data_IF_331198104772
#
_entry.id   IF_331198104772
#
_cell.length_a   1.000
_cell.length_b   1.000
_cell.length_c   1.000
_cell.angle_alpha   90.00
_cell.angle_beta   90.00
_cell.angle_gamma   90.00
#
_symmetry.space_group_name_H-M   'P 1'
#
loop_
_entity.id
_entity.type
_entity.pdbx_description
1 polymer ?
#
# COMPACT_ATOMS: atom_id res chain seq x y z
N UNK A 1 27.88 -39.12 -11.44
CA UNK A 1 27.15 -38.00 -12.62
C UNK A 1 26.04 -37.97 -13.21
N UNK A 2 24.75 -39.44 -12.68
CA UNK A 2 23.68 -39.50 -12.83
C UNK A 2 22.65 -38.35 -12.02
N UNK A 3 23.73 -38.45 -10.74
CA UNK A 3 23.15 -37.59 -9.88
C UNK A 3 23.34 -35.90 -10.17
N UNK A 4 24.21 -35.54 -10.64
CA UNK A 4 24.29 -34.13 -11.14
C UNK A 4 23.63 -33.86 -12.36
N UNK A 5 23.14 -34.60 -13.10
CA UNK A 5 22.41 -34.37 -14.17
C UNK A 5 20.92 -34.27 -14.02
N UNK A 6 20.45 -34.93 -12.95
CA UNK A 6 18.87 -34.96 -12.58
C UNK A 6 19.01 -33.46 -11.94
N UNK A 7 19.72 -32.75 -10.79
CA UNK A 7 19.64 -31.77 -10.21
C UNK A 7 19.91 -30.79 -11.18
N UNK A 8 20.68 -30.73 -12.15
CA UNK A 8 20.79 -29.50 -13.19
C UNK A 8 19.34 -29.78 -14.33
N UNK A 9 18.83 -30.96 -14.64
CA UNK A 9 17.70 -30.68 -14.98
C UNK A 9 16.33 -30.28 -14.29
N UNK A 10 16.44 -30.60 -12.83
CA UNK A 10 15.78 -29.82 -12.25
C UNK A 10 15.71 -27.89 -11.92
N UNK A 11 16.62 -27.98 -11.90
CA UNK A 11 17.08 -26.55 -11.76
C UNK A 11 17.37 -25.66 -12.92
N UNK A 12 17.67 -26.23 -14.28
CA UNK A 12 17.24 -25.10 -15.39
C UNK A 12 15.37 -25.32 -15.51
N UNK A 13 14.90 -25.87 -14.93
CA UNK A 13 13.17 -25.96 -15.30
C UNK A 13 12.44 -25.06 -13.83
N UNK A 14 13.00 -25.01 -13.03
CA UNK A 14 12.24 -24.65 -11.60
C UNK A 14 12.97 -23.09 -11.54
N UNK A 15 14.18 -22.61 -12.20
CA UNK A 15 14.60 -21.65 -11.86
C UNK A 15 13.88 -20.54 -13.10
N UNK A 16 13.62 -20.53 -14.24
CA UNK A 16 12.51 -20.02 -14.72
C UNK A 16 11.00 -19.36 -14.20
N UNK A 17 10.81 -20.22 -13.21
CA UNK A 17 9.52 -20.76 -12.82
C UNK A 17 9.86 -19.56 -11.66
N UNK A 18 10.87 -19.79 -10.85
CA UNK A 18 11.24 -18.76 -9.96
C UNK A 18 11.41 -17.33 -10.02
N UNK A 19 11.90 -17.37 -11.34
CA UNK A 19 11.88 -15.68 -11.69
C UNK A 19 10.61 -14.84 -12.40
N UNK A 20 9.64 -16.12 -12.64
CA UNK A 20 8.06 -15.53 -12.95
C UNK A 20 7.56 -15.14 -11.78
N UNK A 21 8.12 -15.89 -10.95
CA UNK A 21 6.80 -15.65 -9.62
C UNK A 21 7.43 -14.33 -8.78
N UNK A 22 8.82 -14.48 -8.58
CA UNK A 22 9.51 -12.73 -8.04
C UNK A 22 9.03 -11.39 -9.03
N UNK A 23 9.07 -11.88 -10.41
CA UNK A 23 8.65 -10.78 -11.25
C UNK A 23 7.05 -10.17 -11.23
N UNK A 24 6.50 -10.94 -11.20
CA UNK A 24 4.69 -11.23 -10.51
C UNK A 24 4.90 -10.53 -8.89
N UNK A 25 5.57 -11.15 -8.37
CA UNK A 25 5.12 -10.23 -6.48
C UNK A 25 5.41 -8.73 -7.01
N UNK A 26 6.91 -8.65 -7.66
CA UNK A 26 7.31 -7.36 -7.57
C UNK A 26 6.22 -6.43 -8.42
N UNK A 27 5.60 -6.77 -9.09
CA UNK A 27 4.86 -5.73 -9.82
C UNK A 27 3.56 -5.80 -8.67
N UNK A 28 2.99 -6.14 -8.02
CA UNK A 28 2.26 -6.47 -6.75
C UNK A 28 2.98 -5.16 -6.11
N UNK A 29 3.68 -5.40 -5.21
CA UNK A 29 4.38 -4.56 -4.63
C UNK A 29 4.63 -2.97 -4.89
N UNK A 30 4.92 -2.81 -6.34
CA UNK A 30 4.97 -1.33 -7.08
C UNK A 30 3.53 -0.70 -7.20
N UNK A 31 2.43 -1.45 -7.41
CA UNK A 31 0.81 -1.13 -7.35
C UNK A 31 0.81 -0.63 -6.08
N UNK A 32 1.15 -2.19 -5.02
CA UNK A 32 1.09 -0.93 -4.03
C UNK A 32 1.70 0.25 -3.30
N UNK A 33 2.91 0.19 -3.58
CA UNK A 33 4.13 1.16 -3.70
C UNK A 33 3.02 2.72 -4.20
N UNK A 34 2.96 2.60 -5.24
CA UNK A 34 2.43 3.79 -5.92
C UNK A 34 0.95 4.20 -5.47
N UNK A 35 0.40 3.09 -4.70
CA UNK A 35 -1.04 3.63 -4.11
C UNK A 35 -0.90 4.35 -2.44
N UNK A 36 -0.08 3.67 -1.72
CA UNK A 36 1.07 4.52 -1.24
C UNK A 36 1.43 5.87 -1.08
N UNK A 37 1.99 6.12 -2.30
CA UNK A 37 2.89 7.56 -2.54
C UNK A 37 1.77 8.45 -2.63
N UNK A 38 0.79 7.56 -3.64
CA UNK A 38 -0.84 9.03 -3.68
C UNK A 38 -1.33 9.42 -2.38
N UNK A 39 -1.41 8.14 -1.18
CA UNK A 39 -1.96 8.48 -0.16
C UNK A 39 -0.70 9.82 0.64
N UNK A 40 0.18 9.34 0.80
CA UNK A 40 1.08 10.01 1.30
C UNK A 40 1.62 11.54 1.08
N UNK A 41 0.94 11.62 -0.07
CA UNK A 41 1.01 12.98 -1.10
C UNK A 41 0.02 13.31 -0.40
N UNK A 42 -1.66 12.79 -0.54
CA UNK A 42 -2.51 13.55 0.19
C UNK A 42 -2.45 13.96 1.63
N UNK A 43 -2.21 13.20 2.36
CA UNK A 43 -1.53 13.13 3.92
C UNK A 43 -1.22 14.65 4.16
N UNK A 44 0.57 14.92 3.27
CA UNK A 44 0.65 16.17 3.14
C UNK A 44 0.49 17.16 3.30
N UNK A 45 -0.72 17.59 1.85
CA UNK A 45 -1.52 18.17 1.27
C UNK A 45 -2.35 18.84 2.22
N UNK A 46 -2.76 17.40 2.98
CA UNK A 46 -3.93 17.73 3.89
C UNK A 46 -3.44 18.63 5.52
N UNK A 47 -2.13 18.01 5.84
CA UNK A 47 -1.37 18.69 6.86
C UNK A 47 -1.43 19.76 6.84
N UNK A 48 -1.29 20.42 5.48
CA UNK A 48 -0.76 22.11 5.34
C UNK A 48 -1.96 22.32 5.10
N UNK A 49 -2.85 22.17 4.64
CA UNK A 49 -4.32 22.72 5.02
C UNK A 49 -4.25 23.28 6.48
N UNK A 50 -4.62 21.77 7.23
CA UNK A 50 -4.79 22.09 8.44
C UNK A 50 -3.92 23.28 9.27
N UNK A 51 -2.13 23.09 9.38
CA UNK A 51 -1.31 24.23 9.37
C UNK A 51 -2.14 25.67 9.10
N UNK A 52 -2.32 26.07 7.65
CA UNK A 52 -2.52 27.39 6.84
C UNK A 52 -4.14 27.78 7.69
N UNK A 53 -4.92 26.72 8.03
CA UNK A 53 -6.00 26.88 8.60
C UNK A 53 -6.03 27.15 10.47
N UNK A 54 -5.24 26.66 10.75
CA UNK A 54 -4.80 26.90 12.62
C UNK A 54 -4.00 28.72 11.82
N UNK A 55 -2.90 28.90 11.66
CA UNK A 55 -1.85 29.55 11.27
C UNK A 55 -3.38 30.63 11.11
N UNK A 56 -3.83 30.42 10.22
CA UNK A 56 -5.36 32.10 9.53
C UNK A 56 -6.23 32.30 11.13
N UNK A 57 -6.09 31.41 11.70
CA UNK A 57 -7.03 31.10 12.70
C UNK A 57 -6.29 32.21 14.24
N UNK A 58 -5.10 31.85 14.01
CA UNK A 58 -4.34 32.52 15.46
C UNK A 58 -4.10 33.56 14.85
N UNK A 59 -3.28 34.02 13.81
CA UNK A 59 -2.88 35.19 13.51
C UNK A 59 -3.87 36.02 12.88
N UNK A 60 -5.43 35.80 12.95
CA UNK A 60 -6.30 36.78 12.04
C UNK A 60 -6.01 37.08 11.17
N UNK A 61 -4.93 36.99 10.08
CA UNK A 61 -4.28 37.04 8.62
C UNK A 61 -5.36 36.16 7.89
N UNK A 62 -6.85 36.28 7.79
CA UNK A 62 -7.45 35.80 6.97
C UNK A 62 -7.32 36.71 5.53
N UNK A 63 -7.85 36.10 4.36
CA UNK A 63 -8.69 37.06 3.37
C UNK A 63 -9.71 36.33 3.08
N UNK A 64 -10.25 37.63 2.29
CA UNK A 64 -12.17 37.59 2.08
C UNK A 64 -12.26 36.46 0.88
N UNK A 65 -13.09 35.40 1.63
CA UNK A 65 -13.89 33.94 1.01
C UNK A 65 -12.28 32.96 1.39
N UNK A 66 -11.87 32.81 2.40
CA UNK A 66 -10.74 31.96 2.80
C UNK A 66 -11.41 30.29 3.15
N UNK A 67 -12.88 30.63 3.53
CA UNK A 67 -13.94 29.40 3.89
C UNK A 67 -13.93 28.74 2.43
N UNK A 68 -14.35 29.77 1.28
CA UNK A 68 -14.76 29.32 0.78
C UNK A 68 -13.47 28.31 -0.31
N UNK A 69 -12.29 29.00 -0.15
CA UNK A 69 -10.81 27.99 -0.53
C UNK A 69 -11.05 26.92 0.36
N UNK A 70 -10.85 27.17 1.28
CA UNK A 70 -10.91 25.89 2.23
C UNK A 70 -11.82 24.51 1.65
N UNK A 71 -13.25 25.00 1.56
CA UNK A 71 -13.89 24.09 1.45
C UNK A 71 -13.65 23.67 -0.56
N UNK A 72 -13.70 24.15 -1.19
CA UNK A 72 -12.89 23.98 -2.87
C UNK A 72 -11.72 23.26 -2.22
N UNK A 73 -10.60 23.18 -1.40
CA UNK A 73 -9.73 22.28 -1.71
C UNK A 73 -9.68 21.12 -1.12
N UNK A 74 -10.93 20.81 0.00
CA UNK A 74 -11.44 19.89 1.12
C UNK A 74 -11.99 19.15 -0.18
N UNK A 75 -13.11 19.25 -0.86
CA UNK A 75 -13.78 18.73 -2.22
C UNK A 75 -12.41 18.17 -3.27
N UNK A 76 -11.38 19.05 -3.83
CA UNK A 76 -10.56 18.58 -4.28
C UNK A 76 -9.53 17.40 -4.03
N UNK A 77 -9.50 17.12 -1.99
CA UNK A 77 -8.95 16.34 -1.84
C UNK A 77 -9.87 15.47 -1.39
N UNK A 78 -10.91 15.43 -1.68
CA UNK A 78 -11.75 13.91 -1.25
C UNK A 78 -12.29 13.52 -2.72
N UNK A 79 -12.27 14.12 -3.64
CA UNK A 79 -12.09 13.71 -5.24
C UNK A 79 -10.94 12.69 -5.31
N UNK A 80 -9.60 13.30 -4.95
CA UNK A 80 -8.20 12.53 -4.88
C UNK A 80 -8.75 11.33 -4.46
N UNK A 81 -9.03 11.23 -2.81
CA UNK A 81 -9.22 10.13 -2.39
C UNK A 81 -10.25 9.43 -2.95
N UNK A 82 -11.11 9.41 -3.52
CA UNK A 82 -11.91 8.77 -4.46
C UNK A 82 -11.34 7.93 -5.64
N UNK A 83 -10.62 8.54 -6.01
CA UNK A 83 -9.55 8.40 -7.43
C UNK A 83 -9.09 7.05 -6.45
N UNK A 84 -8.17 6.99 -5.68
CA UNK A 84 -7.19 6.30 -5.15
C UNK A 84 -7.74 4.89 -5.00
N UNK A 85 -9.08 4.90 -3.97
CA UNK A 85 -9.75 4.51 -3.70
C UNK A 85 -10.40 3.39 -5.28
N UNK A 86 -10.66 3.75 -6.39
CA UNK A 86 -11.15 3.13 -7.30
C UNK A 86 -10.05 2.62 -8.23
N UNK A 87 -8.46 3.22 -7.89
CA UNK A 87 -7.69 2.69 -8.17
C UNK A 87 -7.31 1.44 -7.47
N UNK A 88 -7.55 1.05 -6.18
CA UNK A 88 -7.66 -0.04 -5.30
C UNK A 88 -8.60 -1.20 -5.45
N UNK A 89 -9.74 -0.68 -6.19
CA UNK A 89 -10.75 -1.41 -6.25
C UNK A 89 -10.28 -2.18 -7.81
N UNK A 90 -9.75 -1.45 -8.66
CA UNK A 90 -9.54 -1.73 -10.17
C UNK A 90 -8.18 -2.79 -9.34
N UNK A 91 -7.14 -2.07 -8.82
CA UNK A 91 -6.14 -3.70 -8.22
C UNK A 91 -6.70 -4.95 -8.17
N UNK A 92 -7.53 -4.65 -7.11
CA UNK A 92 -8.46 -5.98 -6.11
C UNK A 92 -8.77 -6.77 -7.28
N UNK A 93 -9.85 -5.66 -7.96
CA UNK A 93 -10.30 -6.87 -9.11
C UNK A 93 -9.22 -7.40 -10.36
N UNK A 94 -8.29 -7.01 -10.38
CA UNK A 94 -7.52 -7.30 -11.48
C UNK A 94 -6.55 -8.50 -10.96
N UNK A 95 -6.26 -8.57 -9.83
CA UNK A 95 -5.01 -9.59 -9.36
C UNK A 95 -5.59 -10.24 -7.69
N UNK A 96 -6.94 -10.31 -7.68
CA UNK A 96 -7.56 -11.07 -6.16
C UNK A 96 -6.54 -12.41 -6.40
N UNK A 97 -7.09 -13.08 -7.39
CA UNK A 97 -6.79 -14.63 -7.48
C UNK A 97 -5.41 -14.51 -8.10
N UNK A 98 -4.62 -13.58 -8.54
CA UNK A 98 -3.43 -14.13 -8.65
C UNK A 98 -2.36 -13.70 -7.40
N UNK A 99 -2.93 -12.77 -6.52
CA UNK A 99 -2.40 -12.99 -5.18
C UNK A 99 -2.30 -13.81 -4.91
N UNK A 100 -3.16 -14.46 -4.47
CA UNK A 100 -3.36 -15.86 -4.22
C UNK A 100 -2.60 -16.84 -4.48
N UNK A 101 -2.72 -16.76 -5.71
CA UNK A 101 -2.10 -18.27 -6.48
C UNK A 101 -0.02 -17.75 -6.66
N UNK A 102 0.37 -16.50 -6.00
CA UNK A 102 1.59 -16.26 -6.00
C UNK A 102 1.54 -16.56 -4.67
N UNK A 103 1.06 -15.85 -3.41
CA UNK A 103 1.52 -16.49 -2.15
C UNK A 103 1.70 -17.81 -1.71
N UNK A 104 0.50 -18.72 -2.66
CA UNK A 104 1.00 -20.49 -2.37
C UNK A 104 1.95 -20.68 -3.33
N UNK A 105 2.14 -19.97 -4.24
CA UNK A 105 3.29 -20.27 -4.87
C UNK A 105 4.60 -20.41 -4.00
N UNK A 106 4.83 -19.30 -3.33
CA UNK A 106 6.08 -18.40 -2.33
C UNK A 106 6.09 -19.52 -1.32
N UNK A 107 5.13 -19.96 -0.34
CA UNK A 107 5.10 -21.08 0.44
C UNK A 107 5.52 -22.32 -0.46
N UNK A 108 5.28 -22.89 -1.17
CA UNK A 108 5.27 -24.09 -2.10
C UNK A 108 7.15 -23.96 -2.23
N UNK A 109 7.53 -22.98 -2.89
CA UNK A 109 8.84 -22.70 -2.91
C UNK A 109 9.84 -22.58 -1.95
N UNK A 110 9.25 -22.07 -0.89
CA UNK A 110 10.34 -22.27 0.43
C UNK A 110 10.04 -23.72 0.84
N UNK A 111 9.32 -24.74 0.59
CA UNK A 111 9.22 -25.67 1.58
C UNK A 111 9.87 -26.44 0.51
N UNK A 112 10.00 -26.52 -1.15
CA UNK A 112 10.82 -26.95 -2.10
C UNK A 112 12.12 -26.91 -1.56
N UNK A 113 12.78 -25.64 -1.38
CA UNK A 113 13.93 -24.80 -1.23
C UNK A 113 14.52 -25.33 -0.47
N UNK A 114 13.83 -25.84 1.03
CA UNK A 114 14.42 -26.33 2.35
C UNK A 114 14.98 -27.58 2.27
N UNK A 115 13.65 -27.97 1.46
CA UNK A 115 13.41 -29.85 1.13
C UNK A 115 15.04 -29.99 0.08
N UNK A 116 15.61 -29.27 -0.76
CA UNK A 116 16.48 -29.66 -1.47
C UNK A 116 17.81 -29.20 -0.89
N UNK A 117 17.72 -27.97 0.33
CA UNK A 117 18.75 -27.67 1.38
C UNK A 117 19.21 -28.84 2.40
N UNK A 118 17.96 -29.67 2.61
CA UNK A 118 18.67 -30.60 3.47
C UNK A 118 19.18 -31.67 2.60
N UNK A 119 18.76 -31.97 1.77
CA UNK A 119 19.14 -33.15 0.87
C UNK A 119 20.58 -32.60 -0.03
N UNK A 120 20.98 -31.51 -0.11
CA UNK A 120 22.41 -31.36 -0.52
C UNK A 120 23.02 -31.30 0.70
N UNK A 121 22.93 -30.82 1.77
CA UNK A 121 23.61 -30.95 2.92
C UNK A 121 23.62 -33.08 3.54
N UNK A 122 22.93 -33.31 3.31
CA UNK A 122 23.12 -35.15 3.63
C UNK A 122 23.96 -35.63 2.52
N UNK A 123 24.21 -34.92 1.54
CA UNK A 123 25.00 -35.72 0.54
C UNK A 123 26.20 -35.12 -0.31
N UNK A 124 26.46 -33.99 1.23
CA UNK A 124 28.04 -32.95 1.14
C UNK A 124 27.94 -32.57 -0.56
N UNK A 125 26.70 -32.48 -1.00
CA UNK A 125 26.76 -31.29 -2.39
C UNK A 125 26.91 -30.18 -1.93
N UNK A 126 28.31 -29.43 -2.48
CA UNK A 126 28.98 -27.92 -2.68
C UNK A 126 27.61 -27.01 -3.21
N UNK A 127 26.40 -27.45 -3.16
CA UNK A 127 25.34 -25.96 -3.49
C UNK A 127 25.59 -24.94 -3.20
N UNK A 128 25.68 -23.77 -4.13
CA UNK A 128 25.41 -22.53 -4.23
C UNK A 128 24.30 -21.94 -4.12
N UNK A 129 23.06 -22.59 -4.44
CA UNK A 129 22.00 -22.48 -4.59
C UNK A 129 21.20 -21.81 -3.64
N UNK A 130 21.45 -21.38 -2.36
CA UNK A 130 20.87 -21.49 -1.09
C UNK A 130 20.87 -20.32 -1.17
N UNK A 131 21.51 -19.33 -1.95
CA UNK A 131 21.03 -17.70 -2.23
C UNK A 131 19.11 -17.45 -2.90
N UNK A 132 18.95 -18.71 -3.46
CA UNK A 132 17.41 -18.31 -3.52
C UNK A 132 16.37 -18.14 -2.34
N UNK A 133 16.43 -18.95 -1.37
CA UNK A 133 15.91 -19.09 -0.23
C UNK A 133 15.24 -17.66 0.11
N UNK A 134 16.61 -16.52 0.33
CA UNK A 134 16.36 -15.55 1.08
C UNK A 134 15.42 -14.36 -0.15
N UNK A 135 15.36 -14.29 -1.21
CA UNK A 135 14.48 -13.89 -2.22
C UNK A 135 13.33 -14.00 -1.38
N UNK A 136 12.86 -15.59 -1.45
CA UNK A 136 11.30 -15.81 -1.22
C UNK A 136 11.08 -15.75 -0.18
N UNK A 137 11.72 -15.19 1.20
CA UNK A 137 12.06 -15.09 2.54
C UNK A 137 10.99 -13.80 2.58
N UNK A 138 11.34 -12.97 1.69
CA UNK A 138 11.63 -11.32 2.03
C UNK A 138 10.32 -10.90 0.83
N UNK A 139 10.01 -11.54 0.12
CA UNK A 139 8.58 -11.70 -0.85
C UNK A 139 7.57 -11.69 -0.13
N UNK A 140 7.53 -12.25 0.96
CA UNK A 140 6.03 -12.52 1.90
C UNK A 140 6.01 -10.77 2.62
N UNK A 141 7.14 -10.50 3.42
CA UNK A 141 7.29 -9.31 4.50
C UNK A 141 7.18 -8.01 3.62
N UNK A 142 8.13 -8.33 2.21
CA UNK A 142 7.82 -7.04 1.15
C UNK A 142 6.02 -6.76 1.11
N UNK A 143 5.58 -7.60 0.44
CA UNK A 143 4.07 -7.70 0.36
C UNK A 143 3.40 -6.86 1.76
N UNK A 144 3.72 -7.77 2.67
CA UNK A 144 2.85 -7.40 4.15
C UNK A 144 3.08 -5.90 4.35
N UNK A 145 4.65 -5.40 4.11
CA UNK A 145 4.84 -4.22 4.43
C UNK A 145 4.30 -3.23 3.38
N UNK A 146 4.54 -3.40 2.41
CA UNK A 146 3.89 -2.09 1.54
C UNK A 146 2.30 -2.14 1.65
N UNK A 147 1.32 -3.37 1.96
CA UNK A 147 0.06 -3.57 2.33
C UNK A 147 -0.27 -2.18 3.39
N UNK A 148 0.58 -3.08 4.81
CA UNK A 148 0.13 -2.63 6.26
C UNK A 148 0.58 -0.59 5.80
N UNK A 149 1.40 -0.34 5.47
CA UNK A 149 2.03 1.06 5.05
C UNK A 149 0.71 2.06 3.91
N UNK A 150 0.11 1.15 3.57
CA UNK A 150 -1.14 1.84 2.94
C UNK A 150 -2.19 2.09 4.10
N UNK A 151 -2.45 0.84 4.63
CA UNK A 151 -3.32 1.25 5.77
C UNK A 151 -3.38 2.52 6.89
N UNK A 152 -2.45 2.29 7.08
CA UNK A 152 -1.39 3.17 8.27
C UNK A 152 -1.78 4.48 8.12
N UNK A 153 -1.75 5.15 6.63
CA UNK A 153 -1.54 6.50 6.39
C UNK A 153 -3.10 6.95 6.44
N UNK A 154 -4.30 6.26 6.28
CA UNK A 154 -5.63 6.37 6.51
C UNK A 154 -6.06 7.08 7.89
N UNK A 155 -5.58 6.73 9.00
CA UNK A 155 -5.93 7.31 10.29
C UNK A 155 -5.12 8.63 10.23
N UNK A 156 -3.96 8.83 9.62
CA UNK A 156 -3.98 10.51 9.28
C UNK A 156 -4.02 11.38 8.81
N UNK A 157 -4.53 11.06 7.76
CA UNK A 157 -5.33 11.74 6.77
C UNK A 157 -6.60 11.73 7.49
N UNK A 158 -7.39 10.93 8.28
CA UNK A 158 -8.32 11.18 9.16
C UNK A 158 -8.15 12.25 10.34
N UNK A 159 -7.13 11.85 10.81
CA UNK A 159 -6.34 13.03 12.23
C UNK A 159 -6.26 14.76 11.21
N UNK A 160 -5.67 14.46 10.00
CA UNK A 160 -5.05 16.32 9.59
C UNK A 160 -6.61 16.63 9.54
N UNK A 161 -7.29 16.07 9.03
CA UNK A 161 -8.83 16.53 8.38
C UNK A 161 -9.64 17.03 9.80
N UNK A 162 -9.25 16.49 10.82
CA UNK A 162 -9.97 17.28 11.84
C UNK A 162 -9.50 18.16 12.69
N UNK A 163 -8.30 18.32 12.55
CA UNK A 163 -7.19 19.33 13.12
C UNK A 163 -7.79 20.87 11.64
N UNK A 164 -8.62 20.47 11.11
CA UNK A 164 -8.76 22.04 10.06
C UNK A 164 -9.94 22.65 11.46
N UNK A 165 -9.41 23.89 11.62
CA UNK A 165 -10.17 24.72 11.94
C UNK A 165 -11.57 25.63 11.70
N UNK A 166 -12.84 25.19 11.79
CA UNK A 166 -14.07 25.68 11.61
C UNK A 166 -14.09 26.84 12.24
N UNK A 167 -13.65 27.46 13.49
CA UNK A 167 -14.07 28.72 13.82
C UNK A 167 -13.17 29.79 13.25
N UNK A 168 -13.51 30.70 11.91
CA UNK A 168 -12.54 31.29 12.38
C UNK A 168 -13.62 32.96 13.00
N UNK A 169 -12.88 33.20 14.00
CA UNK A 169 -13.22 34.14 15.04
C UNK A 169 -14.49 34.99 14.90
N UNK A 170 -15.62 34.85 14.36
CA UNK A 170 -16.93 35.80 14.21
C UNK A 170 -18.05 35.13 13.81
N UNK A 171 -17.82 33.79 12.99
CA UNK A 171 -19.39 32.76 12.69
C UNK A 171 -18.72 31.71 12.65
N UNK A 172 -19.68 30.49 13.46
CA UNK A 172 -19.32 29.04 12.88
C UNK A 172 -20.11 28.89 11.82
N UNK A 173 -18.88 28.26 10.64
CA UNK A 173 -19.08 27.88 9.39
C UNK A 173 -20.07 26.73 9.05
N UNK A 174 -21.03 26.31 9.18
CA UNK A 174 -21.89 24.92 8.61
C UNK A 174 -21.26 24.61 7.76
N UNK A 175 -20.87 25.20 6.58
CA UNK A 175 -21.00 24.44 5.08
C UNK A 175 -19.17 23.66 5.35
N UNK A 176 -18.57 24.58 5.84
CA UNK A 176 -17.17 23.37 6.08
C UNK A 176 -17.32 22.76 6.85
N UNK A 177 -17.64 22.65 8.09
CA UNK A 177 -18.02 21.73 8.78
C UNK A 177 -18.68 19.93 8.45
N UNK A 178 -19.54 20.71 7.80
CA UNK A 178 -20.52 19.58 6.44
C UNK A 178 -19.37 19.15 6.07
N UNK A 179 -18.43 19.68 5.35
CA UNK A 179 -18.36 19.05 4.22
C UNK A 179 -16.34 18.33 5.31
N UNK A 180 -16.34 18.97 5.98
CA UNK A 180 -15.54 17.83 7.03
C UNK A 180 -16.24 16.69 7.21
N UNK A 181 -17.18 16.65 8.20
CA UNK A 181 -18.18 15.69 8.11
C UNK A 181 -18.32 14.27 6.88
N UNK A 182 -18.88 14.72 5.65
CA UNK A 182 -18.70 14.25 4.61
C UNK A 182 -17.47 13.91 3.98
N UNK A 183 -16.43 13.75 4.10
CA UNK A 183 -15.13 13.49 3.79
C UNK A 183 -14.98 12.45 5.29
N UNK A 184 -14.82 12.83 6.43
CA UNK A 184 -14.81 11.76 7.37
C UNK A 184 -15.75 10.44 7.09
N UNK A 185 -17.13 10.58 7.01
CA UNK A 185 -17.67 9.31 6.17
C UNK A 185 -17.29 8.88 5.12
N UNK A 186 -16.78 9.14 3.72
CA UNK A 186 -16.18 8.62 3.38
C UNK A 186 -15.32 8.07 3.22
N UNK A 187 -14.20 8.43 4.11
CA UNK A 187 -13.10 7.88 4.63
C UNK A 187 -13.56 6.27 5.39
N UNK A 188 -14.48 6.43 5.99
CA UNK A 188 -15.34 5.32 6.26
C UNK A 188 -15.99 4.44 5.68
N UNK A 189 -16.74 4.91 4.64
CA UNK A 189 -17.13 3.64 3.94
C UNK A 189 -16.21 3.10 2.87
N UNK A 190 -14.98 4.01 2.32
CA UNK A 190 -13.93 3.76 1.45
C UNK A 190 -12.53 3.28 1.79
N UNK A 191 -12.62 2.70 3.34
CA UNK A 191 -11.85 1.82 3.86
C UNK A 191 -10.67 1.23 2.72
N UNK A 192 -9.68 1.69 2.66
CA UNK A 192 -8.34 1.58 1.78
C UNK A 192 -7.44 -0.09 2.37
N UNK A 193 -8.25 -1.41 2.24
CA UNK A 193 -7.69 -3.13 2.76
C UNK A 193 -7.26 -3.37 1.42
N UNK A 194 -6.82 -4.47 1.61
CA UNK A 194 -5.84 -4.96 0.40
C UNK A 194 -6.10 -6.46 0.69
N UNK A 195 -7.40 -6.87 0.60
CA UNK A 195 -7.86 -8.07 0.83
C UNK A 195 -7.81 -8.98 -0.26
N UNK A 196 -6.73 -10.20 0.24
CA UNK A 196 -6.89 -11.63 -0.86
C UNK A 196 -8.35 -12.41 -1.26
N UNK A 197 -8.85 -12.65 -0.53
CA UNK A 197 -10.58 -13.10 -0.50
C UNK A 197 -11.47 -12.38 0.41
N UNK A 198 -12.01 -11.27 -0.32
CA UNK A 198 -12.87 -10.43 0.09
C UNK A 198 -13.13 -10.17 1.80
#
# INVERSE_FOLDING_TARGET
QALTQHMLLFWSTYEPLVWLTYLRNLQFVLHLELLREQLTGLEREMGLLAEYSRFASETGRSFPGFESFLRRRLVQKQRIYSHVYDMLKCFQGAFNFSILAVLLTINIRIAVDCYFMYYSIYNNVINNDYYLIVPALLEIPAFIYASQSCMVVVPRIAHQLHNIVTDSGCCSCPDLSLQIQNFSLQLLHQPIRIDCLG
#
